data_IF_055638074071
#
_entry.id   IF_055638074071
#
_cell.length_a   1.000
_cell.length_b   1.000
_cell.length_c   1.000
_cell.angle_alpha   90.00
_cell.angle_beta   90.00
_cell.angle_gamma   90.00
#
_symmetry.space_group_name_H-M   'P 1'
#
loop_
_entity.id
_entity.type
_entity.pdbx_description
1 polymer ?
#
# COMPACT_ATOMS: atom_id res chain seq x y z
N UNK A 1 13.27 -9.32 14.62
CA UNK A 1 12.60 -8.04 14.03
C UNK A 1 12.39 -6.84 14.87
N UNK A 2 11.74 -7.06 15.52
CA UNK A 2 11.16 -6.01 16.04
C UNK A 2 11.72 -4.75 17.11
N UNK A 3 12.88 -5.03 17.57
CA UNK A 3 14.52 -4.22 18.31
C UNK A 3 15.16 -4.09 16.86
N UNK A 4 15.14 -4.10 16.04
CA UNK A 4 16.33 -3.90 14.63
C UNK A 4 15.70 -2.61 14.28
N UNK A 5 16.81 -1.48 13.88
CA UNK A 5 16.08 -0.16 13.25
C UNK A 5 15.57 -0.84 12.11
N UNK A 6 14.74 -0.18 11.81
CA UNK A 6 13.76 -0.13 10.43
C UNK A 6 13.19 1.19 9.82
N UNK A 7 13.60 1.73 8.24
CA UNK A 7 13.08 2.63 8.06
C UNK A 7 12.04 2.13 6.97
N UNK A 8 11.16 3.42 7.10
CA UNK A 8 9.81 3.14 6.75
C UNK A 8 9.40 4.58 6.14
N UNK A 9 9.03 4.16 4.64
CA UNK A 9 8.30 5.26 3.95
C UNK A 9 6.97 5.17 3.83
N UNK A 10 6.29 6.17 3.88
CA UNK A 10 4.85 5.98 3.89
C UNK A 10 4.44 7.19 3.05
N UNK A 11 3.83 6.68 1.34
CA UNK A 11 3.16 7.36 0.76
C UNK A 11 1.99 8.40 1.22
N UNK A 12 1.46 9.50 0.61
CA UNK A 12 0.41 10.31 1.03
C UNK A 12 -0.73 9.56 1.38
N UNK A 13 -1.36 8.70 0.21
CA UNK A 13 -2.02 8.25 0.29
C UNK A 13 -2.41 7.21 0.99
N UNK A 14 -1.50 6.58 1.83
CA UNK A 14 -1.37 5.72 2.88
C UNK A 14 -1.39 6.36 3.95
N UNK A 15 -0.91 7.13 4.14
CA UNK A 15 -1.03 8.64 5.20
C UNK A 15 -2.70 9.00 5.54
N UNK A 16 -2.65 9.55 4.70
CA UNK A 16 -4.70 10.26 4.50
C UNK A 16 -5.27 8.80 4.87
N UNK A 17 -5.16 7.94 4.32
CA UNK A 17 -6.93 6.83 4.76
C UNK A 17 -6.59 5.58 5.87
N UNK A 18 -5.04 6.53 6.80
CA UNK A 18 -4.65 5.81 8.25
C UNK A 18 -4.13 4.14 8.01
N UNK A 19 -3.78 3.76 6.62
CA UNK A 19 -3.28 2.60 6.70
C UNK A 19 -1.66 2.17 7.04
N UNK A 20 -1.36 3.66 7.43
CA UNK A 20 -0.17 3.85 7.93
C UNK A 20 -1.02 3.62 9.70
N UNK A 21 -1.73 4.30 10.34
CA UNK A 21 -1.83 4.76 11.89
C UNK A 21 -1.42 3.12 12.52
N UNK A 22 -2.08 1.84 11.31
CA UNK A 22 -2.22 0.49 12.57
C UNK A 22 -0.71 -0.02 12.71
N UNK A 23 -0.22 0.39 11.44
CA UNK A 23 1.68 -0.07 11.66
C UNK A 23 2.84 0.62 11.89
N UNK A 24 2.41 1.25 13.12
CA UNK A 24 3.65 1.61 13.69
C UNK A 24 3.69 1.31 15.02
N UNK A 25 4.01 -0.35 15.19
CA UNK A 25 3.71 -1.03 15.95
C UNK A 25 5.17 -1.08 16.62
N UNK A 26 6.53 -0.84 15.99
CA UNK A 26 7.56 -1.28 16.55
C UNK A 26 8.49 -0.04 17.15
N UNK A 27 8.73 0.38 18.18
CA UNK A 27 10.02 1.59 18.79
C UNK A 27 10.98 1.49 18.15
N UNK A 28 11.61 1.06 17.81
CA UNK A 28 12.27 0.57 16.61
C UNK A 28 12.76 1.38 15.27
N UNK A 29 11.45 1.39 14.95
CA UNK A 29 11.58 2.07 13.52
C UNK A 29 10.81 3.27 13.20
N UNK A 30 11.49 3.41 12.08
CA UNK A 30 11.58 4.79 11.83
C UNK A 30 10.14 5.36 10.76
N UNK A 31 9.29 6.16 11.03
CA UNK A 31 7.99 6.08 9.92
C UNK A 31 8.25 7.46 9.20
N UNK A 32 8.28 7.39 8.02
CA UNK A 32 8.68 8.89 7.60
C UNK A 32 7.33 8.69 6.60
N UNK A 33 6.76 10.17 6.18
CA UNK A 33 5.67 10.73 5.59
C UNK A 33 5.91 11.70 4.97
N UNK A 34 7.10 11.92 4.63
CA UNK A 34 7.19 13.19 3.85
C UNK A 34 7.26 13.27 2.49
N UNK A 35 5.99 14.52 2.20
CA UNK A 35 6.20 14.46 0.70
C UNK A 35 6.70 14.63 -0.41
N UNK A 36 6.47 14.46 -1.70
CA UNK A 36 7.65 15.00 -2.33
C UNK A 36 9.11 14.48 -2.45
N UNK A 37 9.51 13.45 -1.73
CA UNK A 37 10.75 12.80 -1.94
C UNK A 37 11.14 12.11 -3.54
N UNK A 38 12.41 12.86 -3.33
CA UNK A 38 13.10 12.20 -4.34
C UNK A 38 13.01 10.24 -4.68
N UNK A 39 13.35 9.96 -5.72
CA UNK A 39 13.72 8.09 -6.36
C UNK A 39 14.69 8.21 -4.90
N UNK A 40 15.75 9.44 -5.30
CA UNK A 40 17.38 8.86 -4.45
C UNK A 40 17.00 9.08 -2.89
N UNK A 41 16.07 9.76 -2.73
CA UNK A 41 15.83 10.34 -0.96
C UNK A 41 15.21 8.75 -1.00
N UNK A 42 14.03 8.24 -1.53
CA UNK A 42 13.08 6.92 -1.08
C UNK A 42 14.26 5.66 -0.66
N UNK A 43 15.18 5.49 -2.22
CA UNK A 43 15.86 4.27 -2.14
C UNK A 43 17.03 4.23 -0.51
N UNK A 44 17.10 5.16 0.21
CA UNK A 44 17.53 4.88 1.47
C UNK A 44 16.97 3.76 2.51
N UNK A 45 15.24 3.82 2.31
CA UNK A 45 14.42 2.87 3.44
C UNK A 45 14.16 1.67 2.89
N UNK A 46 14.21 0.91 3.92
CA UNK A 46 14.17 -0.15 4.10
C UNK A 46 12.87 -0.93 3.45
N UNK A 47 11.40 -0.20 3.65
CA UNK A 47 10.22 -0.75 2.79
C UNK A 47 9.79 0.98 2.36
N UNK A 48 9.08 0.56 1.18
CA UNK A 48 8.24 1.93 0.20
C UNK A 48 6.83 1.47 0.89
N UNK A 49 5.83 2.33 1.25
CA UNK A 49 4.22 2.05 1.36
C UNK A 49 4.14 2.76 0.16
N UNK A 50 3.73 2.08 -1.10
CA UNK A 50 2.79 3.19 -1.97
C UNK A 50 1.21 2.59 -2.23
N UNK A 51 0.18 3.65 -2.14
CA UNK A 51 -1.13 3.73 -2.66
C UNK A 51 -1.83 4.17 -3.46
N UNK A 52 -2.68 3.64 -4.39
CA UNK A 52 -3.31 4.45 -5.34
C UNK A 52 -4.77 3.96 -4.99
N UNK A 53 -6.17 4.52 -6.01
CA UNK A 53 -7.20 4.34 -6.27
C UNK A 53 -6.53 3.08 -7.28
N UNK A 54 -5.51 3.20 -8.52
CA UNK A 54 -6.24 2.46 -9.68
C UNK A 54 -4.63 1.57 -9.49
N UNK A 55 -4.58 0.21 -9.26
CA UNK A 55 -3.47 -0.45 -8.53
C UNK A 55 -2.71 -1.02 -9.92
N UNK A 56 -3.16 -0.57 -11.09
CA UNK A 56 -2.41 -1.85 -12.10
C UNK A 56 -1.00 -0.72 -12.64
N UNK A 57 -1.38 0.40 -12.88
CA UNK A 57 -0.80 1.60 -13.19
C UNK A 57 0.66 1.75 -12.16
N UNK A 58 0.38 1.85 -10.88
CA UNK A 58 0.72 1.94 -9.98
C UNK A 58 2.03 1.32 -9.56
N UNK A 59 1.58 -0.72 -9.68
CA UNK A 59 2.48 -1.29 -9.74
C UNK A 59 3.82 -1.32 -11.43
N UNK A 60 3.07 -0.77 -12.58
CA UNK A 60 4.17 -1.08 -13.16
C UNK A 60 5.31 0.16 -13.33
N UNK A 61 4.55 1.49 -12.90
CA UNK A 61 5.55 2.83 -12.25
C UNK A 61 6.34 2.49 -11.47
N UNK A 62 6.20 1.65 -10.24
CA UNK A 62 7.06 0.89 -9.08
C UNK A 62 7.95 0.42 -9.59
N UNK A 63 7.81 -0.40 -10.43
CA UNK A 63 8.46 -1.60 -10.59
C UNK A 63 9.54 -1.07 -11.51
N UNK A 64 9.40 -0.16 -12.92
CA UNK A 64 10.18 0.70 -13.38
C UNK A 64 10.85 1.71 -12.76
N UNK A 65 10.76 2.37 -11.56
CA UNK A 65 11.65 2.85 -10.93
C UNK A 65 12.24 2.65 -9.72
N UNK A 66 11.44 1.24 -8.87
CA UNK A 66 12.26 0.92 -7.73
C UNK A 66 12.72 -0.62 -8.14
N UNK A 67 12.49 -1.40 -9.65
CA UNK A 67 13.32 -2.65 -9.48
C UNK A 67 14.33 -3.32 -9.35
N UNK A 68 15.61 -1.88 -9.47
CA UNK A 68 17.00 -1.75 -9.23
C UNK A 68 17.43 -2.49 -7.78
N UNK A 69 16.42 -1.53 -6.63
CA UNK A 69 16.90 -1.00 -5.37
C UNK A 69 15.84 -2.03 -4.05
N UNK A 70 14.81 -2.33 -5.00
CA UNK A 70 13.82 -3.11 -3.67
C UNK A 70 12.93 -3.58 -4.95
N UNK A 71 12.18 -5.13 -4.44
CA UNK A 71 11.44 -5.85 -4.65
C UNK A 71 10.04 -5.78 -4.35
N UNK A 72 8.81 -5.93 -4.94
CA UNK A 72 7.70 -5.88 -4.25
C UNK A 72 7.33 -7.42 -3.08
N UNK A 73 7.15 -6.76 -1.95
CA UNK A 73 6.78 -7.85 -0.76
C UNK A 73 5.55 -7.93 -0.49
N UNK A 74 4.81 -7.34 -0.63
CA UNK A 74 3.27 -7.83 -0.92
C UNK A 74 2.87 -6.76 -1.18
N UNK A 75 1.43 -6.98 -1.25
CA UNK A 75 0.02 -5.76 -1.97
C UNK A 75 -0.77 -6.25 -0.63
N UNK A 76 -1.67 -5.63 -0.78
CA UNK A 76 -2.85 -5.50 0.76
C UNK A 76 -3.88 -4.90 -0.56
N UNK A 77 -4.83 -5.76 -0.33
CA UNK A 77 -6.55 -5.53 -0.40
C UNK A 77 -6.99 -4.06 0.46
N UNK A 78 -7.82 -2.99 -0.77
CA UNK A 78 -8.65 -2.29 -0.10
C UNK A 78 -9.95 -2.51 -0.20
N UNK A 79 -11.36 -1.70 0.03
CA UNK A 79 -12.51 -1.23 -0.66
C UNK A 79 -11.98 -0.83 -1.94
N UNK A 80 -12.72 -1.19 -2.58
CA UNK A 80 -12.97 -0.51 -4.03
C UNK A 80 -14.63 -0.07 -4.24
N UNK A 81 -15.58 -0.44 -4.19
CA UNK A 81 -17.16 -0.17 -4.31
C UNK A 81 -18.16 -1.77 -3.84
N UNK A 82 -19.09 -0.62 -3.72
CA UNK A 82 -20.10 -1.97 -3.53
C UNK A 82 -21.31 -2.23 -4.68
N UNK A 83 -21.08 -3.78 -5.39
CA UNK A 83 -21.70 -4.16 -6.51
C UNK A 83 -23.20 -4.96 -5.49
N UNK A 84 -24.26 -4.87 -6.73
CA UNK A 84 -25.50 -5.69 -5.97
C UNK A 84 -25.58 -6.62 -6.74
N UNK A 85 -26.07 -8.03 -6.10
CA UNK A 85 -26.03 -9.23 -7.23
C UNK A 85 -27.96 -9.17 -6.71
N UNK A 86 -28.39 -9.76 -7.61
CA UNK A 86 -29.61 -10.61 -7.66
C UNK A 86 -29.35 -11.70 -7.03
N UNK A 87 -30.45 -12.19 -5.88
CA UNK A 87 -30.92 -13.63 -5.39
C UNK A 87 -31.03 -13.90 -6.57
N UNK A 88 -30.87 -15.72 -6.43
CA UNK A 88 -31.58 -16.53 -7.67
C UNK A 88 -32.85 -16.84 -7.51
N UNK A 89 -33.64 -16.87 -5.90
CA UNK A 89 -35.11 -17.25 -6.27
C UNK A 89 -35.63 -15.84 -5.78
N UNK A 90 -35.10 -14.73 -5.59
CA UNK A 90 -35.98 -13.83 -4.49
C UNK A 90 -35.61 -12.35 -5.62
N UNK A 91 -36.47 -11.82 -6.43
CA UNK A 91 -36.36 -10.49 -7.14
C UNK A 91 -35.56 -9.30 -6.17
N UNK A 92 -35.10 -9.56 -5.35
CA UNK A 92 -34.56 -8.49 -4.69
C UNK A 92 -32.81 -8.06 -4.85
N UNK A 93 -32.10 -7.20 -4.82
CA UNK A 93 -30.44 -6.99 -5.15
C UNK A 93 -30.20 -7.06 -3.41
N UNK A 94 -28.80 -7.60 -3.30
CA UNK A 94 -27.90 -7.52 -2.21
C UNK A 94 -27.07 -7.06 -2.30
N UNK A 95 -26.44 -6.35 -1.43
CA UNK A 95 -25.16 -5.70 -1.84
C UNK A 95 -24.02 -6.37 -1.65
N UNK A 96 -22.42 -6.83 -2.32
CA UNK A 96 -21.07 -6.97 -2.13
C UNK A 96 -20.28 -6.46 -2.61
N UNK A 97 -19.44 -6.06 -1.54
CA UNK A 97 -18.13 -5.62 -0.99
C UNK A 97 -17.42 -5.66 -2.45
N UNK A 98 -16.58 -5.08 -3.10
CA UNK A 98 -15.83 -5.22 -3.83
C UNK A 98 -14.45 -4.27 -3.66
N UNK A 99 -13.30 -5.80 -3.41
CA UNK A 99 -11.95 -5.27 -2.96
C UNK A 99 -11.50 -5.56 -3.81
N UNK A 100 -10.07 -4.70 -4.04
CA UNK A 100 -9.11 -4.95 -5.05
C UNK A 100 -7.57 -4.28 -4.09
N UNK A 101 -6.54 -4.71 -4.85
CA UNK A 101 -5.29 -4.24 -4.20
C UNK A 101 -5.38 -2.93 -4.10
N UNK A 102 -4.84 -2.09 -3.49
CA UNK A 102 -4.83 -0.13 -3.10
C UNK A 102 -3.56 -0.15 -2.85
N UNK A 103 -2.78 -0.82 -2.44
CA UNK A 103 -1.49 -0.55 -1.43
C UNK A 103 -0.57 -1.88 -1.79
N UNK A 104 0.94 -1.04 -2.52
CA UNK A 104 2.02 -2.14 -2.89
C UNK A 104 2.86 -1.88 -1.60
N UNK A 105 3.39 -2.72 -0.75
CA UNK A 105 4.44 -2.63 0.12
C UNK A 105 6.15 -3.30 -1.20
N UNK A 106 6.79 -2.40 -1.08
CA UNK A 106 8.30 -2.81 -1.70
C UNK A 106 9.19 -3.27 -0.49
N UNK A 107 9.94 -3.82 -0.29
CA UNK A 107 11.42 -4.27 0.30
C UNK A 107 12.61 -3.86 0.16
N UNK A 108 13.42 -3.61 0.35
CA UNK A 108 15.23 -3.17 -0.32
C UNK A 108 15.48 -4.28 -0.48
N UNK A 109 16.75 -4.91 -1.48
CA UNK A 109 17.16 -6.36 -1.83
C UNK A 109 18.42 -6.25 -0.73
#
# INVERSE_FOLDING_TARGET
MRDKPVSVHIDPFCAENGISRFGQVFNAWEYNKTENLSREDLIRFDYLLFGNTTTEYLRSELMANFSSTHKEYFATEGFHRVKYRKFKQLPLPYPVFDFKEKVIVLKKL
#
